data_IF_725767550969
#
_entry.id   IF_725767550969
#
_cell.length_a   1.000
_cell.length_b   1.000
_cell.length_c   1.000
_cell.angle_alpha   90.00
_cell.angle_beta   90.00
_cell.angle_gamma   90.00
#
_symmetry.space_group_name_H-M   'P 1'
#
loop_
_entity.id
_entity.type
_entity.pdbx_description
1 polymer ?
#
# COMPACT_ATOMS: atom_id res chain seq x y z
N UNK A 1 13.00 -13.86 -36.47
CA UNK A 1 12.43 -14.95 -36.02
C UNK A 1 13.71 -15.28 -34.51
N UNK A 2 12.72 -15.11 -33.30
CA UNK A 2 11.75 -14.36 -32.59
C UNK A 2 12.64 -13.42 -31.29
N UNK A 3 11.92 -12.06 -31.58
CA UNK A 3 12.44 -10.74 -30.45
C UNK A 3 11.56 -10.96 -29.93
N UNK A 4 10.77 -11.72 -28.93
CA UNK A 4 9.15 -11.41 -28.56
C UNK A 4 9.36 -11.44 -27.22
N UNK A 5 9.07 -10.25 -26.75
CA UNK A 5 8.81 -9.52 -24.99
C UNK A 5 9.88 -9.10 -24.26
N UNK A 6 10.95 -8.71 -24.00
CA UNK A 6 11.67 -7.65 -23.36
C UNK A 6 11.17 -6.50 -22.57
N UNK A 7 9.85 -7.16 -21.51
CA UNK A 7 9.59 -6.46 -20.11
C UNK A 7 10.92 -6.27 -19.88
N UNK A 8 11.54 -5.56 -19.13
CA UNK A 8 12.57 -5.37 -18.44
C UNK A 8 12.44 -6.12 -17.31
N UNK A 9 13.46 -6.79 -16.62
CA UNK A 9 13.67 -7.43 -15.93
C UNK A 9 12.95 -6.44 -14.68
N UNK A 10 13.38 -5.07 -14.61
CA UNK A 10 13.18 -3.84 -13.28
C UNK A 10 11.46 -3.62 -13.61
N UNK A 11 11.39 -3.55 -14.93
CA UNK A 11 10.08 -3.32 -15.12
C UNK A 11 8.84 -4.06 -14.32
N UNK A 12 9.03 -5.54 -14.68
CA UNK A 12 8.39 -6.51 -14.06
C UNK A 12 8.03 -6.64 -12.35
N UNK A 13 9.73 -6.16 -12.18
CA UNK A 13 9.93 -6.16 -10.40
C UNK A 13 9.10 -5.04 -10.03
N UNK A 14 9.18 -3.36 -10.75
CA UNK A 14 9.01 -2.43 -10.43
C UNK A 14 6.94 -2.46 -10.75
N UNK A 15 6.45 -2.96 -11.46
CA UNK A 15 5.25 -3.23 -11.31
C UNK A 15 4.50 -4.29 -10.33
N UNK A 16 5.35 -5.59 -10.04
CA UNK A 16 5.25 -6.56 -9.17
C UNK A 16 5.27 -5.90 -7.64
N UNK A 17 5.91 -4.67 -7.70
CA UNK A 17 5.89 -4.24 -6.23
C UNK A 17 5.38 -2.97 -6.33
N UNK A 18 5.08 -2.32 -7.33
CA UNK A 18 4.59 -1.13 -6.88
C UNK A 18 2.51 -1.87 -6.71
N UNK A 19 1.92 -2.75 -7.41
CA UNK A 19 0.83 -3.37 -7.64
C UNK A 19 0.88 -4.49 -6.69
N UNK A 20 1.79 -5.31 -6.45
CA UNK A 20 1.54 -6.36 -5.59
C UNK A 20 1.53 -6.18 -4.32
N UNK A 21 2.63 -4.98 -3.97
CA UNK A 21 2.39 -4.44 -2.30
C UNK A 21 1.27 -3.71 -2.37
N UNK A 22 0.52 -3.16 -2.97
CA UNK A 22 -0.36 -1.80 -3.06
C UNK A 22 -1.50 -2.77 -2.73
N UNK A 23 -1.81 -4.10 -3.62
CA UNK A 23 -2.94 -5.35 -3.15
C UNK A 23 -2.96 -5.93 -1.98
N UNK A 24 -1.74 -5.93 -1.39
CA UNK A 24 -1.61 -6.39 0.20
C UNK A 24 -1.69 -5.81 1.17
N UNK A 25 -1.61 -4.19 1.13
CA UNK A 25 -2.00 -3.57 1.55
C UNK A 25 -3.55 -3.29 1.64
N UNK A 26 -4.31 -3.44 0.45
CA UNK A 26 -5.67 -3.26 0.80
C UNK A 26 -6.25 -4.66 0.93
N UNK A 27 -5.38 -5.73 1.11
CA UNK A 27 -5.65 -6.87 1.60
C UNK A 27 -5.96 -7.03 3.33
N UNK A 28 -5.03 -6.37 3.69
CA UNK A 28 -4.63 -5.95 5.40
C UNK A 28 -5.68 -5.22 6.07
N UNK A 29 -6.16 -3.85 4.55
CA UNK A 29 -7.34 -2.98 5.31
C UNK A 29 -8.88 -4.17 5.03
N UNK A 30 -8.60 -4.78 4.39
CA UNK A 30 -10.31 -5.74 4.45
C UNK A 30 -9.98 -6.40 5.49
N UNK A 31 -9.04 -7.56 6.21
CA UNK A 31 -8.89 -8.29 7.08
C UNK A 31 -8.82 -7.26 8.67
N UNK A 32 -8.36 -5.74 8.72
CA UNK A 32 -8.78 -5.27 9.46
C UNK A 32 -10.49 -4.50 9.52
N UNK A 33 -10.76 -4.67 9.15
CA UNK A 33 -12.47 -4.50 8.63
C UNK A 33 -13.33 -5.04 9.01
N UNK A 34 -12.87 -6.66 8.65
CA UNK A 34 -13.49 -7.77 9.37
C UNK A 34 -13.33 -7.98 10.78
N UNK A 35 -11.93 -7.54 11.41
CA UNK A 35 -11.33 -7.81 12.92
C UNK A 35 -12.45 -6.71 13.61
N UNK A 36 -12.40 -5.34 13.05
CA UNK A 36 -13.10 -4.29 13.61
C UNK A 36 -14.61 -4.71 13.63
N UNK A 37 -15.17 -5.21 12.81
CA UNK A 37 -16.77 -5.75 12.81
C UNK A 37 -16.92 -6.42 13.79
N UNK A 38 -15.65 -7.22 13.92
CA UNK A 38 -15.67 -9.25 14.63
C UNK A 38 -15.88 -8.57 16.16
N UNK A 39 -14.74 -7.76 16.62
CA UNK A 39 -14.20 -7.15 17.46
C UNK A 39 -15.72 -6.08 18.08
N UNK A 40 -16.45 -5.97 18.03
CA UNK A 40 -17.60 -4.80 17.65
C UNK A 40 -16.72 -3.50 18.46
N UNK A 41 -15.41 -3.38 17.43
CA UNK A 41 -14.61 -1.99 17.64
C UNK A 41 -15.75 -0.81 17.21
N UNK A 42 -16.12 -0.52 18.85
CA UNK A 42 -17.10 0.64 19.03
C UNK A 42 -16.47 2.31 18.47
N UNK A 43 -17.32 3.16 18.33
CA UNK A 43 -16.51 4.58 17.68
C UNK A 43 -15.10 5.10 17.82
N UNK A 44 -14.71 4.49 18.90
CA UNK A 44 -13.45 4.76 19.25
C UNK A 44 -12.77 4.29 18.14
N UNK A 45 -13.03 2.89 17.91
CA UNK A 45 -12.05 1.97 17.13
C UNK A 45 -12.59 2.41 15.79
N UNK A 46 -13.60 2.51 15.36
CA UNK A 46 -13.45 3.15 14.16
C UNK A 46 -13.09 4.57 13.35
N UNK A 47 -12.61 5.33 14.77
CA UNK A 47 -11.91 6.82 15.02
C UNK A 47 -10.06 6.37 14.68
N UNK A 48 -10.02 5.19 15.45
CA UNK A 48 -8.55 4.92 15.67
C UNK A 48 -8.34 4.33 14.15
N UNK A 49 -8.93 3.68 13.55
CA UNK A 49 -8.67 2.75 12.20
C UNK A 49 -8.69 3.72 10.81
N UNK A 50 -9.55 4.87 11.19
CA UNK A 50 -9.22 6.25 10.12
C UNK A 50 -8.14 6.78 10.37
N UNK A 51 -7.80 7.16 11.76
CA UNK A 51 -6.48 7.78 11.53
C UNK A 51 -5.17 6.86 11.42
N UNK A 52 -5.08 5.89 11.73
CA UNK A 52 -3.83 4.99 11.52
C UNK A 52 -4.06 5.24 9.63
N UNK A 53 -4.92 4.62 8.56
CA UNK A 53 -5.23 4.77 7.87
C UNK A 53 -4.90 6.00 7.16
N UNK A 54 -5.36 7.49 7.54
CA UNK A 54 -4.29 8.33 7.41
C UNK A 54 -3.06 8.73 7.64
N UNK A 55 -2.70 8.62 8.24
CA UNK A 55 -1.23 8.14 8.85
C UNK A 55 -0.46 7.44 7.74
N UNK A 56 -0.90 6.17 7.43
CA UNK A 56 -0.58 5.07 6.87
C UNK A 56 0.05 5.70 5.43
N UNK A 57 -1.32 6.49 4.89
CA UNK A 57 -1.55 7.44 3.93
C UNK A 57 -0.27 8.67 3.69
N UNK A 58 -0.02 9.33 4.75
CA UNK A 58 0.49 10.11 5.16
C UNK A 58 2.17 9.32 4.76
N UNK A 59 2.71 8.69 5.52
CA UNK A 59 4.26 8.22 5.70
C UNK A 59 4.41 7.59 4.30
N UNK A 60 3.10 7.15 3.36
CA UNK A 60 3.42 6.49 2.16
C UNK A 60 3.83 7.42 1.05
N UNK A 61 3.38 8.38 1.69
CA UNK A 61 3.69 10.04 0.46
C UNK A 61 4.31 10.40 1.01
N UNK A 62 4.99 10.28 2.23
CA UNK A 62 5.92 11.03 2.80
C UNK A 62 7.76 10.38 2.45
N UNK A 63 7.20 9.30 2.00
CA UNK A 63 8.65 8.47 1.66
C UNK A 63 8.65 8.93 0.18
N UNK A 64 7.78 9.09 -0.51
CA UNK A 64 7.90 9.15 -1.71
C UNK A 64 8.20 10.80 -2.43
N UNK A 65 7.43 11.27 -1.41
CA UNK A 65 8.29 12.95 -1.32
C UNK A 65 9.66 13.22 -0.90
N UNK A 66 10.36 12.51 0.05
CA UNK A 66 11.47 12.46 0.31
C UNK A 66 12.90 11.82 -0.25
N UNK A 67 11.80 10.62 -1.10
CA UNK A 67 13.19 9.83 -2.30
C UNK A 67 13.20 11.04 -3.10
N UNK A 68 12.50 11.46 -3.83
CA UNK A 68 12.47 13.08 -4.54
C UNK A 68 13.18 13.95 -3.99
N UNK A 69 12.96 14.22 -3.01
CA UNK A 69 13.90 15.45 -2.51
C UNK A 69 15.19 15.17 -2.32
N UNK A 70 15.68 13.59 -2.12
CA UNK A 70 16.97 12.77 -2.02
C UNK A 70 17.50 12.71 -3.07
N UNK A 71 16.72 12.89 -4.30
CA UNK A 71 17.30 12.71 -5.89
C UNK A 71 17.38 11.20 -6.19
N UNK A 72 16.56 10.39 -5.68
CA UNK A 72 16.93 9.52 -5.37
C UNK A 72 14.98 8.72 -6.34
#
# INVERSE_FOLDING_TARGET
>A
MLEGFQLTEAQVAEFGMTWGVGGFIVFMLFVIASLAKESKAGKFGTFILFFVLAFGILGFVAKNVIQWVLGL
#
